data_IF_966580607079
#
_entry.id   IF_966580607079
#
_cell.length_a   1.000
_cell.length_b   1.000
_cell.length_c   1.000
_cell.angle_alpha   90.00
_cell.angle_beta   90.00
_cell.angle_gamma   90.00
#
_symmetry.space_group_name_H-M   'P 1'
#
loop_
_entity.id
_entity.type
_entity.pdbx_description
1 polymer ?
#
# COMPACT_ATOMS: atom_id res chain seq x y z
N UNK A 1 -34.94 1.80 -7.64
CA UNK A 1 -33.26 2.12 -8.26
C UNK A 1 -32.72 2.51 -7.22
N UNK A 2 -32.18 2.43 -6.20
CA UNK A 2 -30.82 3.17 -4.94
C UNK A 2 -29.79 3.34 -5.81
N UNK A 3 -30.03 5.05 -5.40
CA UNK A 3 -28.95 6.28 -6.05
C UNK A 3 -27.76 5.99 -5.21
N UNK A 4 -27.57 5.05 -4.69
CA UNK A 4 -26.26 5.95 -3.35
C UNK A 4 -25.18 6.39 -4.20
N UNK A 5 -25.41 7.54 -4.39
CA UNK A 5 -23.98 8.88 -4.37
C UNK A 5 -22.53 7.98 -4.11
N UNK A 6 -21.71 7.79 -4.65
CA UNK A 6 -20.56 7.04 -4.88
C UNK A 6 -19.96 7.92 -3.55
N UNK A 7 -20.20 7.11 -1.86
CA UNK A 7 -19.42 7.74 -1.40
C UNK A 7 -18.05 8.32 -1.83
N UNK A 8 -18.04 9.57 -1.39
CA UNK A 8 -15.95 10.13 -1.95
C UNK A 8 -14.93 9.37 -0.80
N UNK A 9 -14.99 8.20 -1.74
CA UNK A 9 -14.00 6.98 -0.81
C UNK A 9 -12.67 7.54 -0.34
N UNK A 10 -12.54 7.42 1.51
CA UNK A 10 -11.56 7.59 2.11
C UNK A 10 -10.82 7.50 1.67
N UNK A 11 -10.47 6.27 1.28
CA UNK A 11 -9.20 5.59 0.80
C UNK A 11 -8.83 5.10 -0.82
N UNK A 12 -7.33 5.18 -1.13
CA UNK A 12 -7.29 4.85 -2.26
C UNK A 12 -7.91 3.62 -3.08
N UNK A 13 -8.06 3.38 -4.45
CA UNK A 13 -8.76 2.20 -4.69
C UNK A 13 -7.85 1.10 -4.07
N UNK A 14 -8.60 0.13 -4.19
CA UNK A 14 -8.33 -1.21 -3.33
C UNK A 14 -7.39 -1.84 -4.24
N UNK A 15 -7.24 -1.74 -5.46
CA UNK A 15 -5.93 -2.41 -6.57
C UNK A 15 -4.79 -1.31 -6.41
N UNK A 16 -4.83 -0.13 -6.25
CA UNK A 16 -3.76 0.20 -5.49
C UNK A 16 -2.92 -0.07 -4.38
N UNK A 17 -3.35 -0.64 -3.38
CA UNK A 17 -2.58 -1.43 -2.57
C UNK A 17 -2.36 -2.81 -3.38
N UNK A 18 -2.90 -3.68 -3.76
CA UNK A 18 -2.60 -4.80 -4.70
C UNK A 18 -1.28 -4.40 -5.40
N UNK A 19 -0.95 -3.46 -6.13
CA UNK A 19 -0.44 -3.61 -7.08
C UNK A 19 0.99 -3.00 -6.19
N UNK A 20 1.18 -2.38 -5.60
CA UNK A 20 2.02 -1.76 -4.69
C UNK A 20 2.66 -2.35 -3.54
N UNK A 21 1.63 -2.89 -2.99
CA UNK A 21 2.41 -4.45 -2.08
C UNK A 21 3.18 -5.00 -3.07
N UNK A 22 2.10 -6.10 -3.72
CA UNK A 22 2.98 -6.93 -4.41
C UNK A 22 4.42 -6.61 -5.29
N UNK A 23 3.85 -5.51 -6.07
CA UNK A 23 5.24 -5.24 -7.01
C UNK A 23 6.41 -4.97 -5.22
N UNK A 24 6.14 -4.10 -4.60
CA UNK A 24 7.27 -4.39 -3.93
C UNK A 24 7.66 -5.67 -2.87
N UNK A 25 6.69 -6.31 -2.60
CA UNK A 25 6.90 -8.10 -2.48
C UNK A 25 7.95 -8.41 -3.43
N UNK A 26 7.84 -8.39 -4.30
CA UNK A 26 9.06 -8.97 -5.40
C UNK A 26 10.28 -8.57 -5.56
N UNK A 27 10.28 -7.22 -5.80
CA UNK A 27 11.47 -6.27 -4.76
C UNK A 27 12.16 -6.70 -3.86
N UNK A 28 11.21 -7.03 -2.56
CA UNK A 28 12.28 -7.87 -1.80
C UNK A 28 12.30 -8.60 -2.10
N UNK A 29 11.68 -9.92 -2.12
CA UNK A 29 12.45 -11.25 -2.95
C UNK A 29 13.73 -11.33 -3.50
N UNK A 30 13.72 -10.17 -4.57
CA UNK A 30 15.36 -10.09 -5.30
C UNK A 30 16.05 -9.57 -3.97
N UNK A 31 16.18 -9.13 -3.40
CA UNK A 31 17.29 -8.51 -2.33
C UNK A 31 17.25 -9.16 -1.12
N UNK A 32 16.00 -9.76 -0.50
CA UNK A 32 16.62 -10.24 0.62
C UNK A 32 16.00 -11.77 1.10
N UNK A 33 15.96 -12.38 -0.58
CA UNK A 33 16.05 -14.00 -0.41
C UNK A 33 15.93 -14.70 0.76
N UNK A 34 17.72 -14.56 0.68
CA UNK A 34 18.63 -15.66 1.66
C UNK A 34 18.66 -14.69 3.31
N UNK A 35 17.78 -14.47 3.85
CA UNK A 35 17.50 -13.04 5.06
C UNK A 35 16.89 -14.49 5.68
N UNK A 36 17.21 -14.34 7.32
CA UNK A 36 16.86 -15.61 8.09
C UNK A 36 15.77 -14.68 8.17
N UNK A 37 14.86 -15.97 8.40
CA UNK A 37 12.96 -15.80 8.71
C UNK A 37 12.53 -14.69 9.17
N UNK A 38 13.07 -14.74 10.83
CA UNK A 38 12.33 -13.42 11.75
C UNK A 38 13.08 -12.05 10.67
N UNK A 39 14.01 -11.47 10.20
CA UNK A 39 14.83 -10.72 9.75
C UNK A 39 13.79 -10.34 8.59
N UNK A 40 13.51 -11.21 7.57
CA UNK A 40 12.94 -11.13 5.97
C UNK A 40 10.88 -11.02 6.74
N UNK A 41 10.49 -11.23 7.77
CA UNK A 41 9.33 -10.92 8.49
C UNK A 41 9.33 -9.75 8.73
N UNK A 42 10.09 -9.21 9.89
CA UNK A 42 10.45 -8.01 9.61
C UNK A 42 10.62 -6.99 8.92
N UNK A 43 11.16 -6.96 7.90
CA UNK A 43 10.93 -6.39 6.81
C UNK A 43 9.87 -6.09 6.46
N UNK A 44 9.47 -7.13 5.98
CA UNK A 44 7.76 -7.74 5.17
C UNK A 44 6.85 -6.62 5.76
N UNK A 45 6.82 -6.48 7.27
CA UNK A 45 5.94 -5.61 8.14
C UNK A 45 6.62 -3.88 7.64
N UNK A 46 7.31 -3.85 8.23
CA UNK A 46 7.93 -2.21 7.76
C UNK A 46 7.47 -2.02 6.00
N UNK A 47 7.81 -2.82 5.38
CA UNK A 47 7.83 -2.43 3.85
C UNK A 47 6.17 -1.96 3.97
N UNK A 48 5.38 -3.30 4.26
CA UNK A 48 3.52 -2.84 4.06
C UNK A 48 3.47 -1.64 4.94
N UNK A 49 3.56 -1.26 5.92
CA UNK A 49 3.12 -0.33 6.74
C UNK A 49 3.23 0.99 6.16
N UNK A 50 5.02 1.17 6.05
CA UNK A 50 5.76 2.12 4.93
C UNK A 50 4.22 2.37 3.77
N UNK A 51 4.32 1.71 2.88
CA UNK A 51 3.32 1.72 1.74
C UNK A 51 1.94 2.27 2.01
N UNK A 52 1.65 1.53 2.55
CA UNK A 52 -0.20 1.49 3.20
C UNK A 52 0.36 3.45 3.93
N UNK A 53 1.06 3.59 4.35
CA UNK A 53 1.04 5.57 4.76
C UNK A 53 1.13 5.82 3.92
N UNK A 54 2.34 5.71 2.83
CA UNK A 54 3.05 6.51 1.56
C UNK A 54 1.52 6.55 0.71
N UNK A 55 0.84 5.63 0.36
CA UNK A 55 -0.20 5.00 -0.45
C UNK A 55 -1.71 6.27 0.40
N UNK A 56 -1.50 5.86 1.37
CA UNK A 56 -3.04 7.11 2.61
C UNK A 56 -2.33 8.64 2.44
N UNK A 57 -1.30 8.84 2.72
CA UNK A 57 -0.46 10.25 2.36
C UNK A 57 -0.71 11.25 1.07
N UNK A 58 -0.25 10.49 0.09
CA UNK A 58 -0.40 10.77 -1.30
C UNK A 58 -1.67 10.99 -1.95
N UNK A 59 -2.27 10.08 -1.31
CA UNK A 59 -4.06 9.51 -1.49
C UNK A 59 -4.76 11.16 -1.07
N UNK A 60 -4.45 11.38 -0.48
CA UNK A 60 -5.22 12.53 0.90
C UNK A 60 -4.40 13.67 0.05
N UNK A 61 -3.26 13.53 0.34
CA UNK A 61 -2.37 15.36 -0.52
C UNK A 61 -3.24 15.49 -2.11
N UNK A 62 -3.20 14.37 -2.54
CA UNK A 62 -4.07 14.00 -4.52
C UNK A 62 -5.57 15.14 -4.14
N UNK A 63 -6.12 14.78 -3.00
CA UNK A 63 -7.35 15.19 -2.72
C UNK A 63 -7.80 16.42 -2.03
N UNK A 64 -6.38 17.32 -1.87
CA UNK A 64 -6.33 18.48 -0.85
C UNK A 64 -5.70 19.82 -2.56
N UNK A 65 -7.10 19.79 -3.25
CA UNK A 65 -6.72 20.83 -4.06
C UNK A 65 -7.21 22.01 -3.15
N UNK A 66 -6.15 23.11 -2.76
CA UNK A 66 -6.54 24.17 -2.54
C UNK A 66 -7.66 25.18 -3.16
#
# INVERSE_FOLDING_TARGET
>A
MSTKKPESSRWAPWWVYVVVITGANQVKQRYAENLPVPVNAAITITLVTTLVLAITAGYRGLRRPD
#
